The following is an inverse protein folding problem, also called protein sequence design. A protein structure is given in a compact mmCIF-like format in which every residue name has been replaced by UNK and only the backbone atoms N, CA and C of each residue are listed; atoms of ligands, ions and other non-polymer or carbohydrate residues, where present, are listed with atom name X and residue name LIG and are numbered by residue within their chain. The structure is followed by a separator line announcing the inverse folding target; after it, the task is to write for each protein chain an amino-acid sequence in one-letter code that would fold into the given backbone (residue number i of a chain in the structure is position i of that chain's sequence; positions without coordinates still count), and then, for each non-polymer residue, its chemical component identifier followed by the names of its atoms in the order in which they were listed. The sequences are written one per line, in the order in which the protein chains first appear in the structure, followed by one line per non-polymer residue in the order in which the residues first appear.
data_IF_058969715344
#
_entry.id   IF_058969715344
#
_cell.length_a   1.000
_cell.length_b   1.000
_cell.length_c   1.000
_cell.angle_alpha   90.00
_cell.angle_beta   90.00
_cell.angle_gamma   90.00
#
_symmetry.space_group_name_H-M   'P 1'
#
loop_
_entity.id
_entity.type
_entity.pdbx_description
1 polymer ?
#
# COMPACT_ATOMS: atom_id res chain seq x y z
N UNK A 1 -16.56 -11.07 -10.12
CA UNK A 1 -16.08 -12.09 -8.94
C UNK A 1 -14.51 -12.14 -9.73
N UNK A 2 -13.70 -12.39 -10.73
CA UNK A 2 -13.06 -13.02 -11.32
C UNK A 2 -12.63 -12.30 -12.05
N UNK A 3 -12.97 -11.10 -12.21
CA UNK A 3 -12.34 -9.72 -12.83
C UNK A 3 -11.72 -9.36 -11.38
N UNK A 4 -11.78 -8.84 -10.19
CA UNK A 4 -11.67 -8.28 -9.11
C UNK A 4 -10.13 -9.09 -8.67
N UNK A 5 -10.74 -10.29 -8.81
CA UNK A 5 -9.47 -11.22 -7.93
C UNK A 5 -8.31 -11.34 -9.08
N UNK A 6 -8.33 -11.00 -10.52
CA UNK A 6 -7.10 -10.65 -11.63
C UNK A 6 -6.63 -9.41 -11.25
N UNK A 7 -7.43 -8.31 -10.84
CA UNK A 7 -6.84 -6.81 -11.25
C UNK A 7 -6.41 -6.98 -9.92
N UNK A 8 -6.29 -7.53 -8.24
CA UNK A 8 -6.03 -7.83 -6.96
C UNK A 8 -4.40 -8.61 -6.93
N UNK A 9 -4.67 -9.54 -7.97
CA UNK A 9 -3.43 -9.76 -7.85
C UNK A 9 -2.44 -8.86 -8.86
N UNK A 10 -2.87 -7.69 -9.58
CA UNK A 10 -1.62 -6.74 -9.95
C UNK A 10 -1.26 -6.08 -8.59
N UNK A 11 -1.49 -6.50 -7.55
CA UNK A 11 -0.98 -5.39 -6.67
C UNK A 11 0.18 -6.34 -5.74
N UNK A 12 1.73 -5.60 -5.61
CA UNK A 12 2.55 -6.44 -4.90
C UNK A 12 2.71 -6.50 -3.27
N UNK A 13 1.60 -5.78 -2.77
CA UNK A 13 1.18 -5.61 -1.51
C UNK A 13 0.48 -6.55 -1.03
N UNK A 14 0.06 -7.11 0.03
CA UNK A 14 -1.13 -7.90 0.80
C UNK A 14 -2.03 -7.53 0.55
N UNK A 15 -3.24 -8.13 0.08
CA UNK A 15 -4.44 -7.00 -0.37
C UNK A 15 -6.01 -8.11 -0.03
N UNK A 16 -6.55 -7.58 0.32
CA UNK A 16 -8.25 -8.58 1.20
C UNK A 16 -9.19 -7.66 0.74
N UNK A 17 -10.22 -7.92 -0.19
CA UNK A 17 -11.55 -7.50 -0.13
C UNK A 17 -12.50 -7.64 0.57
N UNK A 18 -12.94 -6.97 1.49
CA UNK A 18 -13.32 -7.85 3.15
C UNK A 18 -15.27 -6.98 2.55
N UNK A 19 -16.24 -7.13 3.19
CA UNK A 19 -17.60 -6.64 3.85
C UNK A 19 -17.62 -5.99 5.03
N UNK A 20 -18.54 -5.22 5.36
CA UNK A 20 -18.37 -4.31 6.84
C UNK A 20 -18.44 -5.15 7.81
N UNK A 21 -18.76 -6.28 7.96
CA UNK A 21 -18.32 -7.03 8.78
C UNK A 21 -16.90 -7.66 9.10
N UNK A 22 -15.50 -7.34 8.08
CA UNK A 22 -14.64 -8.17 7.85
C UNK A 22 -14.44 -9.13 7.29
N UNK A 23 -15.33 -10.06 6.77
CA UNK A 23 -15.50 -11.44 6.33
C UNK A 23 -14.33 -11.03 4.82
N UNK A 24 -13.49 -11.75 4.38
CA UNK A 24 -12.72 -12.11 3.73
C UNK A 24 -13.34 -12.37 2.48
N UNK A 25 -13.86 -11.93 1.23
CA UNK A 25 -14.72 -12.20 -0.58
C UNK A 25 -13.51 -13.14 -1.17
N UNK A 26 -12.29 -12.09 -1.23
CA UNK A 26 -10.86 -12.59 -1.83
C UNK A 26 -9.83 -11.74 -1.75
N UNK A 27 -8.43 -12.87 -1.66
CA UNK A 27 -7.62 -12.02 -1.42
C UNK A 27 -6.38 -12.22 -2.33
N UNK A 28 -5.26 -11.85 -2.39
CA UNK A 28 -4.26 -11.92 -3.67
C UNK A 28 -3.10 -12.90 -3.10
N UNK A 29 -2.42 -13.71 -4.32
CA UNK A 29 -1.11 -14.05 -3.01
C UNK A 29 -0.10 -13.97 -2.33
N UNK A 30 0.02 -11.92 -2.40
CA UNK A 30 0.45 -11.62 -1.31
C UNK A 30 0.00 -12.01 0.11
N UNK A 31 -1.21 -11.60 -0.03
CA UNK A 31 -2.43 -11.93 0.85
C UNK A 31 -2.09 -13.41 1.75
N UNK A 32 -2.25 -14.18 0.88
CA UNK A 32 -1.85 -15.74 1.48
C UNK A 32 -0.57 -15.72 2.15
N UNK A 33 0.10 -15.09 1.33
CA UNK A 33 1.81 -15.42 2.17
C UNK A 33 1.68 -14.76 3.43
N UNK A 34 1.02 -13.92 3.81
CA UNK A 34 0.68 -12.83 4.91
C UNK A 34 -0.09 -13.52 6.00
N UNK A 35 -0.77 -14.79 5.50
CA UNK A 35 -1.81 -15.38 6.29
C UNK A 35 -0.66 -16.54 6.68
N UNK A 36 -0.30 -17.54 6.42
CA UNK A 36 1.12 -18.16 6.62
C UNK A 36 2.11 -17.44 7.69
N UNK A 37 2.58 -16.67 7.08
CA UNK A 37 3.54 -15.82 8.55
C UNK A 37 2.64 -15.67 9.61
N UNK A 38 1.37 -15.70 9.49
CA UNK A 38 0.71 -15.90 10.64
C UNK A 38 0.76 -14.27 11.67
N UNK A 39 0.59 -13.00 10.68
CA UNK A 39 1.24 -11.89 10.94
C UNK A 39 -0.67 -11.33 10.97
N UNK A 40 -1.43 -11.74 10.06
CA UNK A 40 -2.66 -11.75 10.00
C UNK A 40 -3.28 -13.08 9.58
N UNK A 41 -4.33 -13.32 10.17
CA UNK A 41 -5.19 -14.54 10.25
C UNK A 41 -6.51 -14.51 9.57
N UNK A 42 -7.23 -15.43 9.51
CA UNK A 42 -9.08 -15.51 9.30
C UNK A 42 -9.84 -16.32 10.51
N UNK A 43 -10.66 -15.42 11.17
CA UNK A 43 -11.70 -15.95 12.09
C UNK A 43 -11.81 -17.45 11.30
N UNK A 44 -12.27 -18.51 12.65
CA UNK A 44 -13.54 -19.65 12.10
C UNK A 44 -14.57 -19.04 11.13
N UNK A 45 -14.72 -17.57 11.50
CA UNK A 45 -16.30 -17.18 10.48
C UNK A 45 -15.61 -16.19 9.08
N UNK A 46 -14.70 -16.22 8.97
CA UNK A 46 -14.04 -15.76 7.68
C UNK A 46 -13.32 -14.68 7.87
N UNK A 47 -13.80 -14.15 8.90
CA UNK A 47 -12.93 -12.59 8.91
C UNK A 47 -11.72 -12.55 9.19
N UNK A 48 -11.09 -10.91 8.36
CA UNK A 48 -9.72 -10.25 8.96
C UNK A 48 -9.61 -9.77 10.16
N UNK A 49 -8.49 -10.66 10.61
CA UNK A 49 -7.69 -10.62 12.43
C UNK A 49 -6.57 -10.46 12.09
N UNK A 50 -5.95 -9.26 12.72
CA UNK A 50 -4.44 -9.45 13.41
C UNK A 50 -4.29 -9.68 14.62
N UNK A 51 -3.12 -10.91 14.83
CA UNK A 51 -2.84 -10.62 15.86
C UNK A 51 -2.78 -9.35 17.09
N UNK A 52 -2.88 -9.46 18.31
CA UNK A 52 -3.35 -8.63 19.68
C UNK A 52 -4.72 -7.99 19.60
N UNK A 53 -4.63 -8.09 20.34
CA UNK A 53 -6.62 -7.58 20.96
C UNK A 53 -6.49 -6.34 20.57
N UNK A 54 -5.93 -5.49 20.89
CA UNK A 54 -5.94 -4.00 20.40
C UNK A 54 -5.98 -3.63 18.68
N UNK A 55 -4.96 -4.56 18.03
CA UNK A 55 -4.98 -4.42 16.69
C UNK A 55 -5.84 -4.66 16.09
N UNK A 56 -6.46 -5.84 16.72
CA UNK A 56 -8.09 -6.71 15.69
C UNK A 56 -9.24 -5.90 16.14
N UNK A 57 -9.39 -5.47 17.45
CA UNK A 57 -10.41 -4.46 16.91
C UNK A 57 -10.23 -3.05 16.54
N UNK A 58 -9.11 -2.48 16.65
CA UNK A 58 -9.06 -1.39 15.53
C UNK A 58 -8.88 -1.49 13.98
N UNK A 59 -8.59 -2.76 13.73
CA UNK A 59 -8.81 -3.09 12.15
C UNK A 59 -10.50 -3.23 11.97
N UNK A 60 -10.95 -4.22 12.83
CA UNK A 60 -12.26 -4.08 12.53
C UNK A 60 -13.18 -3.07 12.83
N UNK A 61 -13.07 -1.86 13.84
CA UNK A 61 -13.54 -0.97 13.91
C UNK A 61 -13.39 0.44 12.59
N UNK A 62 -11.96 0.06 11.89
CA UNK A 62 -11.58 0.99 11.01
C UNK A 62 -12.40 0.42 9.26
N UNK A 63 -12.58 -1.14 9.40
CA UNK A 63 -13.15 -1.59 8.18
C UNK A 63 -14.83 -1.04 8.44
N UNK A 64 -15.32 -1.90 9.33
CA UNK A 64 -16.69 -0.95 9.86
C UNK A 64 -16.98 0.64 9.28
N UNK A 65 -16.16 1.18 9.82
CA UNK A 65 -16.18 2.82 9.59
C UNK A 65 -15.77 3.51 7.62
N UNK A 66 -15.04 2.40 7.13
CA UNK A 66 -14.80 2.66 5.70
C UNK A 66 -15.92 2.11 4.76
N UNK A 67 -16.58 0.96 5.37
CA UNK A 67 -17.86 0.20 4.49
C UNK A 67 -18.86 1.34 5.21
N UNK A 68 -19.39 1.69 6.00
CA UNK A 68 -20.66 2.74 6.60
C UNK A 68 -20.20 3.74 6.22
N UNK A 69 -19.35 4.62 5.82
CA UNK A 69 -19.14 6.08 5.23
C UNK A 69 -18.57 5.84 4.03
N UNK A 70 -17.84 5.09 3.27
CA UNK A 70 -17.74 5.56 2.18
C UNK A 70 -16.40 5.72 2.20
N UNK A 71 -15.61 6.64 2.99
CA UNK A 71 -14.21 7.13 2.99
C UNK A 71 -13.22 6.00 3.57
N UNK A 72 -11.93 6.58 2.98
CA UNK A 72 -10.59 5.44 2.75
C UNK A 72 -10.49 5.88 4.44
N UNK A 73 -9.82 4.73 5.06
CA UNK A 73 -9.28 4.45 6.27
C UNK A 73 -7.87 4.51 6.23
N UNK A 74 -6.78 4.71 6.77
CA UNK A 74 -5.22 4.73 6.57
C UNK A 74 -4.82 4.96 8.26
N UNK A 75 -3.81 3.94 8.24
CA UNK A 75 -3.62 3.58 9.74
C UNK A 75 -1.80 2.80 9.89
N UNK A 76 -1.09 3.11 10.56
CA UNK A 76 0.23 2.26 11.15
C UNK A 76 -0.18 1.73 11.99
N UNK A 77 -0.24 0.50 12.47
CA UNK A 77 -0.08 -0.16 13.45
C UNK A 77 1.03 -1.26 13.90
N UNK A 78 1.42 -1.50 15.37
CA UNK A 78 2.35 -2.24 15.73
C UNK A 78 1.74 -3.81 15.70
N UNK A 79 2.31 -4.63 14.93
CA UNK A 79 1.66 -6.21 14.94
C UNK A 79 2.71 -7.18 15.67
N UNK A 80 2.13 -7.59 16.93
CA UNK A 80 3.39 -8.51 17.59
C UNK A 80 2.99 -9.74 16.36
N UNK A 81 4.30 -9.83 16.18
CA UNK A 81 5.12 -11.21 15.02
C UNK A 81 6.25 -11.38 15.75
N UNK A 82 7.32 -12.22 15.63
CA UNK A 82 8.45 -12.61 15.60
C UNK A 82 9.50 -11.70 15.81
N UNK A 83 9.25 -10.43 14.94
CA UNK A 83 10.44 -8.96 14.59
C UNK A 83 9.54 -7.90 15.37
N UNK A 84 8.52 -7.71 15.47
CA UNK A 84 7.60 -6.63 16.08
C UNK A 84 7.56 -5.60 15.22
N UNK A 85 7.74 -5.51 13.57
CA UNK A 85 7.60 -4.67 13.09
C UNK A 85 6.26 -4.27 12.89
N UNK A 86 6.34 -2.91 12.75
CA UNK A 86 4.87 -2.27 12.19
C UNK A 86 4.30 -2.37 10.77
N UNK A 87 3.16 -2.46 10.68
CA UNK A 87 2.22 -2.49 9.42
C UNK A 87 1.37 -1.80 9.46
N UNK A 88 1.60 -0.79 8.04
CA UNK A 88 0.88 0.09 8.12
C UNK A 88 -0.55 -0.49 7.08
N UNK A 89 -1.70 -0.20 7.15
CA UNK A 89 -3.30 -0.49 7.10
C UNK A 89 -3.57 0.28 5.72
N UNK A 90 -3.93 0.03 4.80
CA UNK A 90 -5.12 1.30 3.72
C UNK A 90 -6.06 0.30 3.28
N UNK A 91 -7.10 0.98 3.78
CA UNK A 91 -8.60 0.47 4.02
C UNK A 91 -8.95 1.56 2.94
N UNK A 92 -9.68 1.27 1.72
CA UNK A 92 -10.40 1.98 0.24
C UNK A 92 -11.99 1.30 -0.13
N UNK A 93 -13.07 2.12 0.43
CA UNK A 93 -14.04 1.48 -0.09
C UNK A 93 -13.84 1.28 -1.52
N UNK A 94 -14.72 0.10 -2.12
CA UNK A 94 -15.19 -0.48 -3.14
C UNK A 94 -16.72 -0.12 -3.41
N UNK A 95 -16.38 0.68 -3.84
CA UNK A 95 -18.09 1.44 -4.24
C UNK A 95 -18.88 0.56 -5.30
N UNK A 96 -19.50 -0.23 -5.38
CA UNK A 96 -20.72 -0.38 -6.48
C UNK A 96 -21.19 0.18 -6.93
N UNK A 97 -21.87 0.78 -8.64
CA UNK A 97 -22.67 1.81 -8.93
C UNK A 97 -24.12 1.38 -8.62
N UNK A 98 -24.39 0.33 -7.95
CA UNK A 98 -25.99 -0.28 -7.80
C UNK A 98 -26.07 -0.09 -5.99
N UNK A 99 -25.06 1.01 -5.20
CA UNK A 99 -25.56 0.76 -4.06
C UNK A 99 -25.38 2.63 -3.45
N UNK A 100 -25.05 3.01 -4.02
CA UNK A 100 -24.98 4.57 -4.23
C UNK A 100 -26.13 5.60 -3.32
N UNK A 101 -27.41 4.80 -4.04
CA UNK A 101 -28.51 5.74 -3.74
C UNK A 101 -29.31 5.22 -2.75
N UNK A 102 -29.23 4.13 -2.15
CA UNK A 102 -30.27 3.26 -1.31
C UNK A 102 -29.55 2.58 -0.24
N UNK A 103 -28.43 2.74 -0.01
CA UNK A 103 -27.64 2.11 1.28
C UNK A 103 -27.40 3.61 2.08
N UNK A 104 -27.01 5.04 1.44
CA UNK A 104 -26.56 6.22 1.92
C UNK A 104 -27.96 6.45 3.05
N UNK A 105 -29.45 5.96 2.37
CA UNK A 105 -30.40 6.44 3.20
C UNK A 105 -30.92 5.42 4.36
N UNK A 106 -30.27 4.19 4.49
CA UNK A 106 -30.54 3.19 5.45
C UNK A 106 -29.63 2.67 6.33
N UNK A 107 -28.54 3.07 6.74
CA UNK A 107 -27.98 3.25 7.66
C UNK A 107 -27.22 1.33 7.90
N UNK A 108 -27.23 1.47 6.35
CA UNK A 108 -26.62 -0.53 6.41
C UNK A 108 -24.89 -0.18 5.39
N UNK A 109 -24.39 -1.19 5.60
CA UNK A 109 -22.85 -1.12 4.88
C UNK A 109 -23.40 -0.80 3.89
N UNK A 110 -22.34 0.26 3.03
CA UNK A 110 -22.36 1.01 2.16
C UNK A 110 -22.00 0.11 0.19
N UNK A 111 -20.55 -0.29 0.98
CA UNK A 111 -19.80 -1.17 0.23
C UNK A 111 -18.89 -1.75 0.89
N UNK A 112 -18.00 -2.89 -0.15
CA UNK A 112 -16.99 -3.34 0.23
C UNK A 112 -15.68 -2.60 0.73
N UNK A 113 -14.90 -3.31 1.25
CA UNK A 113 -13.35 -2.48 1.34
C UNK A 113 -12.37 -3.58 0.51
N UNK A 114 -11.30 -2.80 0.07
CA UNK A 114 -10.00 -2.98 -0.15
C UNK A 114 -9.11 -2.88 1.68
N UNK A 115 -8.39 -4.10 1.65
CA UNK A 115 -7.63 -3.65 3.24
C UNK A 115 -6.58 -4.32 1.65
N UNK A 116 -5.43 -3.02 2.47
CA UNK A 116 -4.22 -3.07 1.75
C UNK A 116 -2.96 -2.78 2.78
N UNK A 117 -1.92 -4.31 2.77
CA UNK A 117 -0.87 -4.09 3.69
C UNK A 117 0.11 -3.87 3.52
N UNK A 118 1.14 -3.31 4.32
CA UNK A 118 2.87 -2.95 3.65
C UNK A 118 3.57 -2.86 5.14
N UNK A 119 4.56 -3.65 5.01
CA UNK A 119 5.77 -3.69 5.96
C UNK A 119 6.91 -2.38 6.44
N UNK A 120 6.59 -1.84 4.99
CA UNK A 120 8.04 -0.84 4.87
C UNK A 120 7.99 0.80 3.98
N UNK A 121 6.36 0.45 4.08
CA UNK A 121 5.98 2.03 3.01
C UNK A 121 5.32 3.39 3.49
N UNK A 122 6.05 4.45 3.88
CA UNK A 122 5.10 5.47 4.35
C UNK A 122 4.04 5.37 2.98
N UNK A 123 2.59 5.08 4.06
CA UNK A 123 1.02 5.65 3.65
C UNK A 123 1.33 6.45 2.77
N UNK A 124 2.07 7.27 2.73
CA UNK A 124 1.88 8.94 1.96
C UNK A 124 1.93 8.36 0.12
N UNK A 125 2.38 7.15 -0.12
CA UNK A 125 2.17 6.66 -1.75
C UNK A 125 0.51 6.21 -2.03
N UNK A 126 -0.06 5.57 -0.74
CA UNK A 126 -1.24 5.32 -1.41
C UNK A 126 -2.41 6.46 -1.34
N UNK A 127 -1.86 7.92 -0.80
CA UNK A 127 -3.03 9.12 -1.18
C UNK A 127 -2.69 9.65 -2.38
N UNK A 128 -1.78 9.72 -2.98
CA UNK A 128 -0.93 10.25 -4.14
C UNK A 128 -1.75 9.60 -5.02
N UNK A 129 -2.74 10.70 -6.14
CA UNK A 129 -3.26 9.93 -7.29
C UNK A 129 -2.73 9.36 -8.20
N UNK A 130 -3.62 8.07 -8.90
CA UNK A 130 -2.59 7.67 -9.76
C UNK A 130 -2.34 8.23 -10.92
N UNK A 131 -1.52 9.14 -10.65
CA UNK A 131 -0.64 10.24 -11.87
C UNK A 131 0.61 10.83 -11.00
N UNK A 132 0.65 10.67 -9.74
CA UNK A 132 1.74 10.88 -9.00
C UNK A 132 2.77 10.57 -9.65
N UNK A 133 3.94 10.74 -10.15
CA UNK A 133 5.14 9.66 -10.50
C UNK A 133 6.00 8.97 -9.51
N UNK A 134 5.83 9.24 -8.09
CA UNK A 134 5.70 8.73 -6.89
C UNK A 134 5.86 7.37 -7.30
N UNK A 135 4.25 6.73 -7.90
CA UNK A 135 3.24 5.17 -7.86
C UNK A 135 4.16 4.36 -8.71
N UNK A 136 5.09 5.23 -9.38
CA UNK A 136 5.50 3.95 -10.92
C UNK A 136 6.94 3.89 -10.47
N UNK A 137 7.78 4.36 -9.45
CA UNK A 137 9.19 3.27 -8.57
C UNK A 137 8.61 2.42 -7.55
N UNK A 138 9.35 1.48 -7.91
CA UNK A 138 10.17 0.57 -7.06
C UNK A 138 10.04 0.90 -5.64
N UNK A 139 10.45 0.00 -4.76
CA UNK A 139 10.68 0.61 -3.26
C UNK A 139 12.48 1.20 -3.28
N UNK A 140 12.94 0.26 -4.03
CA UNK A 140 14.71 0.48 -3.89
C UNK A 140 14.67 1.93 -5.24
N UNK A 141 14.21 1.68 -6.30
CA UNK A 141 14.12 2.70 -6.94
C UNK A 141 14.24 4.56 -6.11
N UNK A 142 13.02 4.13 -5.39
CA UNK A 142 12.86 5.10 -4.60
C UNK A 142 13.78 6.02 -3.78
N UNK A 143 14.11 4.82 -2.85
CA UNK A 143 15.14 5.02 -2.10
C UNK A 143 16.68 5.81 -2.68
N UNK A 144 16.92 5.17 -3.96
CA UNK A 144 18.12 5.58 -4.60
C UNK A 144 16.95 7.42 -5.12
N UNK A 145 16.31 7.53 -5.58
CA UNK A 145 15.65 8.55 -5.71
C UNK A 145 15.56 9.94 -4.81
N UNK A 146 15.43 9.49 -3.32
CA UNK A 146 14.96 10.37 -2.20
C UNK A 146 16.59 10.57 -2.02
N UNK A 147 17.89 9.96 -2.17
CA UNK A 147 19.51 10.00 -1.34
C UNK A 147 19.95 10.92 -2.92
N UNK A 148 19.67 10.93 -3.63
CA UNK A 148 19.91 11.94 -5.44
C UNK A 148 18.95 13.21 -4.93
N UNK A 149 18.12 13.31 -4.19
CA UNK A 149 17.22 14.85 -4.17
C UNK A 149 17.72 15.24 -3.25
N UNK A 150 18.55 14.27 -1.87
CA UNK A 150 19.26 15.05 -0.88
C UNK A 150 20.46 15.29 -1.13
N UNK A 151 21.05 15.55 -2.74
CA UNK A 151 22.49 15.90 -3.24
C UNK A 151 23.59 14.86 -2.86
N UNK A 152 23.46 13.38 -3.02
CA UNK A 152 24.03 12.80 -2.70
C UNK A 152 24.60 12.09 -3.56
N UNK A 153 26.08 11.84 -4.59
CA UNK A 153 26.38 11.72 -5.47
C UNK A 153 25.81 9.83 -5.82
N UNK A 154 25.69 9.45 -6.88
CA UNK A 154 25.46 7.52 -6.46
C UNK A 154 26.31 6.78 -5.58
N UNK A 155 27.56 7.39 -5.80
CA UNK A 155 28.39 6.58 -5.17
C UNK A 155 28.12 6.26 -3.65
N UNK A 156 27.96 7.57 -2.92
CA UNK A 156 28.13 7.90 -1.71
C UNK A 156 26.33 7.65 -1.37
N UNK A 157 25.24 7.48 -1.98
CA UNK A 157 23.61 6.42 -2.29
C UNK A 157 24.31 5.28 -2.42
N UNK A 158 24.93 5.05 -3.41
CA UNK A 158 25.22 3.44 -3.07
C UNK A 158 25.67 2.39 -2.01
N UNK A 159 27.07 3.41 -1.14
CA UNK A 159 26.77 3.24 0.64
C UNK A 159 26.16 3.27 1.26
N UNK A 160 25.46 4.45 1.93
CA UNK A 160 24.42 4.68 2.23
C UNK A 160 23.69 3.72 2.47
N UNK A 161 22.59 3.21 1.33
CA UNK A 161 22.01 2.19 1.06
C UNK A 161 22.32 0.62 0.95
N UNK A 162 23.63 0.60 1.71
CA UNK A 162 24.64 -1.09 2.06
C UNK A 162 24.38 -1.54 0.23
N UNK A 163 24.06 -0.73 -1.35
CA UNK A 163 24.29 -1.87 -2.27
C UNK A 163 25.43 -1.51 -2.95
N UNK A 164 25.64 -2.29 -4.38
CA UNK A 164 26.48 -2.10 -5.09
C UNK A 164 26.37 -0.93 -5.72
N UNK A 165 27.49 -0.13 -6.69
CA UNK A 165 27.31 0.86 -7.21
C UNK A 165 27.02 0.76 -8.60
N UNK A 166 27.29 -0.87 -9.00
CA UNK A 166 26.04 -1.46 -10.46
C UNK A 166 24.99 -1.48 -9.94
N UNK A 167 24.63 -1.83 -8.49
CA UNK A 167 23.28 -2.03 -8.58
C UNK A 167 22.59 -0.40 -8.42
N UNK A 168 22.88 0.46 -7.98
CA UNK A 168 22.90 1.68 -7.90
C UNK A 168 22.32 2.09 -9.11
N UNK A 169 23.55 1.94 -10.15
CA UNK A 169 23.40 2.20 -11.33
C UNK A 169 22.49 2.02 -12.26
N UNK A 170 22.10 0.04 -11.98
CA UNK A 170 21.00 0.03 -12.27
C UNK A 170 19.43 0.70 -11.99
N UNK A 171 19.17 0.72 -10.71
CA UNK A 171 18.32 1.64 -9.99
C UNK A 171 17.97 3.23 -10.82
N UNK A 172 19.21 4.03 -11.41
CA UNK A 172 19.26 4.89 -12.51
C UNK A 172 18.99 5.11 -13.57
N UNK A 173 19.38 4.20 -14.20
CA UNK A 173 18.78 3.71 -15.62
C UNK A 173 17.01 3.61 -15.61
N UNK A 174 16.44 2.81 -14.84
CA UNK A 174 15.42 2.43 -14.73
C UNK A 174 14.39 3.50 -14.52
N UNK A 175 14.97 4.74 -12.94
CA UNK A 175 14.80 5.77 -13.00
C UNK A 175 14.63 6.99 -14.30
N UNK A 176 15.71 6.75 -14.90
CA UNK A 176 15.82 7.62 -16.61
C UNK A 176 14.51 7.15 -17.15
N UNK A 177 14.57 6.04 -17.05
CA UNK A 177 13.43 5.63 -18.55
C UNK A 177 11.82 5.62 -17.66
N UNK A 178 11.86 5.49 -16.58
CA UNK A 178 10.43 5.99 -15.72
C UNK A 178 10.02 7.51 -16.01
N UNK A 179 11.39 8.46 -15.90
CA UNK A 179 10.98 9.28 -15.76
C UNK A 179 10.70 10.07 -17.20
N UNK A 180 11.53 9.66 -18.01
CA UNK A 180 11.58 10.13 -19.50
C UNK A 180 12.45 11.38 -19.35
N UNK A 181 13.79 10.96 -18.53
CA UNK A 181 15.22 12.21 -18.07
C UNK A 181 16.52 11.35 -19.07
N UNK A 182 17.71 11.79 -19.18
CA UNK A 182 18.80 11.56 -19.83
C UNK A 182 20.00 11.78 -18.91
N UNK A 183 19.61 12.71 -17.84
CA UNK A 183 20.63 13.83 -16.94
C UNK A 183 20.16 12.91 -15.68
N UNK A 184 21.19 12.99 -14.72
CA UNK A 184 21.10 12.86 -13.00
C UNK A 184 20.23 14.24 -12.67
N UNK A 185 21.18 15.11 -13.15
CA UNK A 185 20.21 16.99 -12.94
C UNK A 185 19.06 17.14 -13.41
N UNK A 186 18.60 16.39 -14.36
CA UNK A 186 17.24 16.84 -15.06
C UNK A 186 16.28 15.53 -14.20
N UNK A 187 16.45 14.54 -14.04
CA UNK A 187 15.57 13.58 -13.32
C UNK A 187 15.45 14.32 -11.30
N UNK A 188 16.81 14.93 -11.06
CA UNK A 188 16.51 15.32 -9.93
C UNK A 188 15.35 16.19 -9.44
N UNK A 189 15.65 17.35 -10.24
CA UNK A 189 15.00 18.57 -10.91
C UNK A 189 12.86 18.20 -11.19
N UNK A 190 13.22 16.61 -11.67
CA UNK A 190 11.19 16.50 -11.91
C UNK A 190 10.90 16.33 -10.29
N UNK A 191 11.73 15.57 -9.77
CA UNK A 191 11.59 14.95 -8.69
C UNK A 191 11.20 15.97 -7.32
N UNK A 192 11.73 17.37 -7.65
CA UNK A 192 11.95 18.53 -6.91
C UNK A 192 10.41 19.06 -7.40
N UNK A 193 9.83 19.04 -8.70
CA UNK A 193 9.14 19.93 -8.44
C UNK A 193 7.61 19.17 -8.71
N UNK A 194 7.66 17.96 -9.03
CA UNK A 194 6.21 16.82 -8.55
C UNK A 194 6.02 16.29 -7.12
N UNK A 195 7.25 16.84 -6.12
CA UNK A 195 7.24 16.78 -4.74
C UNK A 195 6.34 18.36 -4.06
N UNK A 196 6.01 19.14 -4.99
CA UNK A 196 5.04 20.89 -4.95
C UNK A 196 4.12 20.72 -5.52
N UNK A 197 3.53 19.95 -6.06
CA UNK A 197 2.05 19.81 -6.42
C UNK A 197 1.35 18.95 -5.81
#
# INVERSE_FOLDING_TARGET
MRLVAALLELLADPAFVVDGGGIVKVHNSAGTGLIEDSRVGLSSTGQLVLRGTRAARHLSSQISVCCASGRSQLDGFKVEGPDSRELSVAIFPLMSEASGDIAAKQGRNICDALVVFSVERTINSLRAPPQSVRGKFTPTERRVADKLKDGCDLKSAAAELGISYQTARTHLRSLFAKMDVHRQSDLVRRLLTEDKS
#
